data_IF_066124831673
#
_entry.id   IF_066124831673
#
_cell.length_a   1.000
_cell.length_b   1.000
_cell.length_c   1.000
_cell.angle_alpha   90.00
_cell.angle_beta   90.00
_cell.angle_gamma   90.00
#
_symmetry.space_group_name_H-M   'P 1'
#
loop_
_entity.id
_entity.type
_entity.pdbx_description
1 polymer ?
#
# COMPACT_ATOMS: atom_id res chain seq x y z
N UNK A 1 10.75 -9.51 13.84
CA UNK A 1 9.31 -9.06 13.39
C UNK A 1 8.01 -9.39 13.32
N UNK A 2 6.87 -8.56 13.87
CA UNK A 2 5.35 -9.48 14.01
C UNK A 2 5.32 -9.03 12.47
N UNK A 3 4.56 -10.26 12.23
CA UNK A 3 3.42 -10.29 10.54
C UNK A 3 2.16 -10.73 10.83
N UNK A 4 1.26 -9.62 10.25
CA UNK A 4 -0.06 -10.32 10.77
C UNK A 4 -0.31 -11.05 8.98
N UNK A 5 -0.72 -12.24 8.98
CA UNK A 5 -1.26 -12.93 7.86
C UNK A 5 -2.64 -12.98 7.22
N UNK A 6 -2.79 -12.96 5.87
CA UNK A 6 -4.20 -13.13 5.63
C UNK A 6 -5.50 -13.59 6.46
N UNK A 7 -4.91 -14.84 7.40
CA UNK A 7 -5.91 -15.39 8.19
C UNK A 7 -5.98 -15.18 9.56
N UNK A 8 -5.21 -13.91 9.65
CA UNK A 8 -5.59 -13.06 11.29
C UNK A 8 -4.68 -13.49 12.12
N UNK A 9 -3.39 -14.97 11.83
CA UNK A 9 -2.60 -15.30 12.70
C UNK A 9 -1.80 -14.12 12.63
N UNK A 10 -1.22 -14.14 13.87
CA UNK A 10 -0.01 -13.09 14.15
C UNK A 10 1.96 -14.47 14.44
N UNK A 11 2.72 -14.16 13.62
CA UNK A 11 3.59 -14.88 13.56
C UNK A 11 5.29 -13.81 13.85
N UNK A 12 6.11 -14.52 14.06
CA UNK A 12 7.39 -13.66 14.57
C UNK A 12 8.29 -14.42 13.52
N UNK A 13 9.16 -13.43 12.87
CA UNK A 13 10.26 -13.65 12.15
C UNK A 13 11.22 -12.60 11.80
N UNK A 14 12.51 -13.15 11.23
CA UNK A 14 13.80 -12.57 10.81
C UNK A 14 13.87 -11.32 9.77
N UNK A 15 14.07 -10.60 10.16
CA UNK A 15 13.98 -9.64 8.32
C UNK A 15 14.49 -10.37 7.25
N UNK A 16 15.55 -10.96 7.74
CA UNK A 16 15.88 -11.89 6.74
C UNK A 16 15.24 -12.68 5.57
N UNK A 17 14.50 -13.06 6.68
CA UNK A 17 13.36 -13.87 5.82
C UNK A 17 12.60 -13.38 4.99
N UNK A 18 12.42 -14.11 3.43
CA UNK A 18 11.58 -13.61 2.57
C UNK A 18 10.42 -12.59 2.70
N UNK A 19 9.50 -13.68 3.49
CA UNK A 19 8.21 -13.31 3.85
C UNK A 19 7.97 -12.39 4.88
N UNK A 20 8.83 -12.24 5.82
CA UNK A 20 9.53 -10.87 6.62
C UNK A 20 9.62 -9.44 5.74
N UNK A 21 10.67 -10.09 5.00
CA UNK A 21 11.14 -8.37 4.13
C UNK A 21 9.77 -8.39 3.47
N UNK A 22 9.11 -9.15 2.83
CA UNK A 22 8.03 -8.98 1.91
C UNK A 22 6.96 -8.54 2.45
N UNK A 23 6.51 -8.62 3.80
CA UNK A 23 5.24 -7.79 4.37
C UNK A 23 5.88 -6.49 4.93
N UNK A 24 7.10 -6.28 5.23
CA UNK A 24 7.66 -4.87 5.93
C UNK A 24 7.69 -4.23 4.57
N UNK A 25 8.77 -3.88 3.09
CA UNK A 25 8.19 -3.34 1.93
C UNK A 25 6.62 -3.22 1.91
N UNK A 26 5.39 -4.24 1.61
CA UNK A 26 4.25 -4.22 1.31
C UNK A 26 3.67 -3.07 2.51
N UNK A 27 3.79 -3.01 3.42
CA UNK A 27 3.54 -2.15 4.54
C UNK A 27 3.75 -0.76 4.04
N UNK A 28 5.42 -0.63 3.87
CA UNK A 28 6.02 0.60 3.54
C UNK A 28 4.57 1.33 2.54
N UNK A 29 5.03 0.11 1.25
CA UNK A 29 4.36 0.73 0.02
C UNK A 29 2.98 1.18 0.20
N UNK A 30 1.87 0.49 1.05
CA UNK A 30 0.56 0.99 2.33
C UNK A 30 0.44 2.13 3.11
N UNK A 31 1.75 2.26 3.79
CA UNK A 31 2.06 3.78 4.23
C UNK A 31 2.24 4.92 3.14
N UNK A 32 2.74 4.99 1.99
CA UNK A 32 2.98 5.74 1.11
C UNK A 32 1.45 6.25 0.37
N UNK A 33 0.94 4.93 0.34
CA UNK A 33 -0.40 4.90 0.04
C UNK A 33 -1.83 6.08 0.69
N UNK A 34 -1.52 5.65 1.91
CA UNK A 34 -2.03 6.45 2.89
C UNK A 34 -1.75 8.15 3.17
N UNK A 35 -0.48 7.92 3.10
CA UNK A 35 -0.02 9.30 2.73
C UNK A 35 -0.50 10.47 1.63
N UNK A 36 -0.69 9.72 0.59
CA UNK A 36 -1.02 10.10 -0.38
C UNK A 36 -2.41 10.22 -0.45
N UNK A 37 -2.83 9.77 -0.11
CA UNK A 37 -4.41 10.04 0.19
C UNK A 37 -5.25 11.08 1.39
N UNK A 38 -3.87 10.60 2.19
CA UNK A 38 -4.28 12.49 3.45
C UNK A 38 -3.78 13.59 2.67
N UNK A 39 -2.94 13.92 1.88
CA UNK A 39 -2.49 15.09 1.66
C UNK A 39 -3.75 15.42 -0.11
N UNK A 40 -3.74 13.77 -0.68
CA UNK A 40 -4.16 14.74 -2.16
C UNK A 40 -5.21 13.42 -2.58
N UNK A 41 -6.32 13.67 -2.02
CA UNK A 41 -7.75 12.70 -1.69
C UNK A 41 -8.00 12.28 -3.09
N UNK A 42 -8.16 13.06 -3.83
CA UNK A 42 -8.64 12.88 -5.33
C UNK A 42 -7.46 12.00 -6.42
N UNK A 43 -6.36 11.69 -5.97
CA UNK A 43 -5.32 10.47 -5.99
C UNK A 43 -6.05 9.30 -6.19
N UNK A 44 -5.81 9.00 -7.39
CA UNK A 44 -5.92 7.14 -7.61
C UNK A 44 -4.79 6.21 -7.43
N UNK A 45 -5.01 5.68 -6.35
CA UNK A 45 -4.09 4.46 -6.39
C UNK A 45 -4.18 3.21 -7.17
N UNK A 46 -3.20 2.64 -7.77
CA UNK A 46 -3.37 1.80 -9.04
C UNK A 46 -2.41 0.38 -7.87
N UNK A 47 -1.57 -0.02 -8.19
CA UNK A 47 -1.29 -0.91 -7.52
C UNK A 47 0.60 -0.75 -6.64
N UNK A 48 1.12 -1.39 -6.00
CA UNK A 48 2.01 -0.93 -4.59
C UNK A 48 2.98 -2.43 -4.40
N UNK A 49 3.49 -3.17 -5.15
CA UNK A 49 4.49 -3.77 -4.72
C UNK A 49 5.15 -3.99 -3.97
N UNK A 50 5.59 -5.26 -3.24
CA UNK A 50 7.19 -4.85 -3.08
C UNK A 50 7.97 -5.17 -3.92
N UNK A 51 9.24 -4.81 -4.14
CA UNK A 51 10.74 -5.45 -4.75
C UNK A 51 11.59 -5.83 -3.82
N UNK A 52 13.05 -6.45 -4.41
CA UNK A 52 13.64 -7.23 -3.64
C UNK A 52 14.62 -6.13 -2.46
N UNK A 53 14.09 -5.06 -2.35
CA UNK A 53 15.32 -3.82 -1.92
C UNK A 53 14.19 -2.79 -1.85
N UNK A 54 12.89 -2.59 -1.78
CA UNK A 54 11.98 -1.70 -1.52
C UNK A 54 10.88 -1.83 -1.91
N UNK A 55 10.04 -0.64 -2.36
CA UNK A 55 8.44 -0.96 -3.03
C UNK A 55 8.49 0.56 -3.97
N UNK A 56 7.53 0.13 -4.51
CA UNK A 56 7.16 1.55 -5.47
C UNK A 56 5.42 1.42 -5.46
N UNK A 57 4.86 2.65 -5.83
CA UNK A 57 3.23 2.77 -5.76
C UNK A 57 3.00 3.05 -6.98
N UNK A 58 2.06 2.93 -7.77
CA UNK A 58 1.40 3.55 -9.07
C UNK A 58 0.22 4.43 -9.25
N UNK A 59 0.30 5.83 -8.51
CA UNK A 59 -0.72 7.01 -8.37
C UNK A 59 -1.14 7.78 -9.83
N UNK A 60 -2.53 8.12 -10.23
CA UNK A 60 -2.45 8.76 -10.71
C UNK A 60 -3.41 9.84 -10.23
N UNK A 61 -2.43 10.80 -10.31
CA UNK A 61 -2.37 12.26 -9.64
C UNK A 61 -3.42 13.59 -10.65
N UNK A 62 -4.00 13.95 -10.44
CA UNK A 62 -5.14 15.03 -10.73
C UNK A 62 -4.20 16.47 -11.04
N UNK A 63 -2.88 16.79 -10.88
CA UNK A 63 -1.76 17.41 -10.94
C UNK A 63 -0.81 17.00 -11.54
N UNK A 64 0.41 17.93 -11.51
CA UNK A 64 1.61 17.88 -11.97
C UNK A 64 2.21 17.52 -10.94
N UNK A 65 2.77 16.14 -10.85
CA UNK A 65 3.76 15.81 -9.58
C UNK A 65 5.02 16.50 -9.75
N UNK A 66 5.77 17.02 -8.33
CA UNK A 66 6.88 17.92 -8.03
C UNK A 66 7.30 16.98 -7.50
N UNK A 67 8.86 17.44 -7.23
CA UNK A 67 9.22 16.99 -5.99
C UNK A 67 9.11 17.57 -4.47
N UNK A 68 8.86 18.92 -4.68
CA UNK A 68 7.60 19.51 -2.90
C UNK A 68 6.78 18.51 -2.99
N UNK A 69 5.70 17.71 -3.75
CA UNK A 69 5.01 16.89 -3.50
C UNK A 69 5.34 15.75 -2.49
N UNK A 70 6.49 15.40 -3.47
CA UNK A 70 7.66 14.00 -2.86
C UNK A 70 8.25 14.10 -1.86
N UNK A 71 8.50 16.01 -1.27
CA UNK A 71 8.88 15.56 0.29
C UNK A 71 7.85 15.74 1.09
N UNK A 72 6.97 16.37 0.82
CA UNK A 72 5.52 16.62 1.70
C UNK A 72 4.70 15.08 1.88
N UNK A 73 4.90 13.90 0.93
CA UNK A 73 4.90 12.22 1.01
C UNK A 73 5.28 11.97 2.17
N UNK A 74 6.72 12.15 1.62
CA UNK A 74 7.37 11.30 2.90
C UNK A 74 7.55 11.81 4.38
N UNK A 75 7.03 13.38 4.36
CA UNK A 75 6.79 13.76 5.79
C UNK A 75 5.71 13.34 6.21
N UNK A 76 4.83 13.11 5.68
CA UNK A 76 3.49 12.80 6.04
C UNK A 76 3.26 11.17 6.79
N UNK A 77 4.51 9.83 5.48
CA UNK A 77 4.74 8.85 5.75
C UNK A 77 5.73 8.93 7.49
N UNK A 78 6.52 9.72 7.79
CA UNK A 78 7.10 9.04 9.04
C UNK A 78 5.83 9.32 9.99
N UNK A 79 5.19 10.74 9.86
CA UNK A 79 3.63 11.25 10.99
C UNK A 79 3.07 10.00 11.53
N UNK A 80 2.46 8.84 9.82
CA UNK A 80 1.83 7.90 9.79
C UNK A 80 2.77 6.53 10.78
N UNK A 81 3.91 6.48 10.57
CA UNK A 81 4.87 5.92 11.41
C UNK A 81 4.97 5.53 12.84
N UNK A 82 4.75 6.94 13.20
CA UNK A 82 4.87 7.56 13.74
C UNK A 82 3.92 7.74 15.09
N UNK A 83 2.62 7.30 14.53
CA UNK A 83 1.44 6.97 15.02
C UNK A 83 1.37 5.73 15.51
N UNK A 84 1.96 4.46 15.25
CA UNK A 84 2.13 3.44 15.46
C UNK A 84 0.97 2.60 15.40
N UNK A 85 0.11 2.71 14.46
CA UNK A 85 -0.70 1.77 13.88
C UNK A 85 -0.64 0.44 13.67
N UNK A 86 -1.76 -0.26 14.43
CA UNK A 86 -1.96 -1.62 14.53
C UNK A 86 -2.41 -1.85 13.17
N UNK A 87 -1.82 -2.85 12.44
CA UNK A 87 -3.03 -3.78 11.20
C UNK A 87 -3.73 -4.62 11.59
N UNK A 88 -5.04 -4.43 11.01
CA UNK A 88 -5.98 -5.51 11.01
C UNK A 88 -6.28 -6.14 9.77
N UNK A 89 -6.85 -7.27 9.78
CA UNK A 89 -7.12 -8.21 8.47
C UNK A 89 -8.82 -8.57 8.43
N UNK A 90 -9.51 -8.58 7.68
CA UNK A 90 -10.68 -8.79 7.61
C UNK A 90 -10.96 -9.27 6.10
N UNK A 91 -11.97 -9.95 5.72
CA UNK A 91 -12.47 -10.58 4.50
C UNK A 91 -14.03 -10.25 3.79
N UNK A 92 -13.95 -9.73 2.74
CA UNK A 92 -15.68 -9.24 2.49
C UNK A 92 -15.88 -9.85 1.29
N UNK A 93 -17.12 -10.05 0.85
CA UNK A 93 -17.33 -11.17 -0.72
C UNK A 93 -16.88 -10.03 -1.73
N UNK A 94 -16.73 -10.16 -3.17
CA UNK A 94 -16.49 -9.45 -4.00
C UNK A 94 -17.90 -8.61 -4.56
N UNK A 95 -19.16 -8.29 -4.17
CA UNK A 95 -19.71 -7.58 -4.24
C UNK A 95 -19.55 -6.29 -3.44
N UNK A 96 -19.44 -6.27 -2.09
CA UNK A 96 -19.15 -5.70 -1.13
C UNK A 96 -17.58 -4.67 -1.20
N UNK A 97 -16.61 -5.67 -1.37
CA UNK A 97 -15.27 -5.06 -2.26
C UNK A 97 -15.57 -3.81 -3.46
N UNK A 98 -16.24 -4.50 -4.07
CA UNK A 98 -16.72 -3.41 -5.04
C UNK A 98 -17.20 -2.28 -4.84
N UNK A 99 -18.42 -2.23 -3.90
CA UNK A 99 -19.23 -1.11 -3.36
C UNK A 99 -18.34 -0.22 -2.83
N UNK A 100 -17.06 -0.59 -1.72
CA UNK A 100 -16.68 0.06 -0.90
C UNK A 100 -15.41 1.00 -2.34
N UNK A 101 -14.63 0.21 -3.33
CA UNK A 101 -14.46 1.18 -3.94
C UNK A 101 -14.55 2.12 -4.82
N UNK A 102 -16.32 1.97 -5.50
CA UNK A 102 -16.78 2.31 -5.92
C UNK A 102 -17.10 3.77 -5.18
N UNK A 103 -17.37 3.72 -4.36
CA UNK A 103 -17.84 4.78 -2.83
C UNK A 103 -16.95 5.47 -2.80
N UNK A 104 -15.60 4.72 -2.83
CA UNK A 104 -14.19 5.82 -2.62
C UNK A 104 -13.40 6.49 -3.82
N UNK A 105 -14.19 6.39 -5.34
CA UNK A 105 -14.09 6.71 -6.28
C UNK A 105 -12.40 6.04 -6.62
N UNK A 106 -12.43 4.86 -6.31
CA UNK A 106 -10.86 3.76 -6.65
C UNK A 106 -11.16 3.19 -8.00
N UNK A 107 -10.70 3.98 -9.17
CA UNK A 107 -11.20 2.96 -10.15
C UNK A 107 -10.40 1.79 -10.97
N UNK A 108 -9.02 2.34 -10.23
CA UNK A 108 -8.13 1.05 -10.38
C UNK A 108 -8.06 -0.35 -10.06
N UNK A 109 -8.94 0.04 -8.92
CA UNK A 109 -9.28 -1.17 -7.85
C UNK A 109 -10.35 -1.83 -8.27
N UNK A 110 -11.71 -0.91 -8.70
CA UNK A 110 -12.72 -1.49 -8.87
C UNK A 110 -12.30 -2.70 -9.87
N UNK A 111 -11.39 -2.15 -11.19
CA UNK A 111 -11.18 -2.66 -12.30
C UNK A 111 -10.38 -4.14 -11.52
N UNK A 112 -9.47 -4.29 -10.65
CA UNK A 112 -8.86 -4.99 -10.34
C UNK A 112 -9.85 -6.37 -9.61
N UNK A 113 -10.58 -5.68 -9.00
CA UNK A 113 -11.54 -6.58 -8.38
C UNK A 113 -12.58 -7.38 -9.22
N UNK A 114 -12.96 -6.70 -10.37
CA UNK A 114 -13.96 -6.93 -11.04
C UNK A 114 -13.63 -8.53 -11.99
N UNK A 115 -11.95 -8.31 -11.77
CA UNK A 115 -11.55 -9.38 -12.80
C UNK A 115 -11.08 -10.32 -11.69
N UNK A 116 -11.47 -10.38 -10.41
CA UNK A 116 -11.43 -11.70 -9.81
C UNK A 116 -12.56 -12.58 -10.25
N UNK A 117 -12.52 -13.91 -9.86
CA UNK A 117 -13.58 -15.00 -10.09
C UNK A 117 -15.01 -14.56 -8.94
N UNK A 118 -15.57 -14.71 -9.08
CA UNK A 118 -17.12 -14.47 -8.59
C UNK A 118 -17.17 -15.88 -7.69
N UNK A 119 -17.84 -15.30 -6.09
CA UNK A 119 -17.54 -16.44 -4.69
C UNK A 119 -16.45 -16.26 -3.92
N UNK A 120 -15.32 -15.65 -4.72
CA UNK A 120 -13.86 -15.82 -3.94
C UNK A 120 -14.09 -14.40 -2.97
N UNK A 121 -13.68 -14.88 -1.53
CA UNK A 121 -13.53 -13.88 -0.68
C UNK A 121 -12.16 -12.85 -0.68
N UNK A 122 -12.62 -11.77 -0.45
CA UNK A 122 -11.38 -10.65 -0.67
C UNK A 122 -10.87 -10.09 0.39
N UNK A 123 -9.50 -10.34 0.53
CA UNK A 123 -8.84 -9.89 1.76
C UNK A 123 -8.31 -8.30 1.74
N UNK A 124 -8.98 -7.71 3.37
CA UNK A 124 -8.79 -5.96 3.14
C UNK A 124 -7.81 -6.17 4.07
N UNK A 125 -6.26 -5.34 4.49
CA UNK A 125 -5.76 -4.94 5.31
C UNK A 125 -5.95 -3.23 5.33
N UNK A 126 -6.58 -2.96 7.08
CA UNK A 126 -6.86 -1.88 7.33
C UNK A 126 -5.76 -1.55 8.13
N UNK A 127 -5.32 0.23 8.42
CA UNK A 127 -4.01 0.76 9.15
C UNK A 127 -4.81 2.03 9.54
N UNK A 128 -5.36 2.19 10.78
CA UNK A 128 -6.10 3.33 10.78
C UNK A 128 -7.22 3.59 10.05
N UNK A 129 -6.95 4.71 9.33
CA UNK A 129 -8.18 5.39 8.33
C UNK A 129 -8.30 5.03 6.81
N UNK A 130 -6.56 4.15 6.72
CA UNK A 130 -6.78 3.62 5.57
C UNK A 130 -6.89 1.80 5.46
N UNK A 131 -7.43 1.54 4.23
CA UNK A 131 -8.15 0.21 3.73
C UNK A 131 -7.63 -0.01 2.73
N UNK A 132 -7.14 -1.04 1.82
CA UNK A 132 -6.60 -1.53 0.76
C UNK A 132 -6.78 -3.40 0.52
N UNK A 133 -7.04 -3.52 -0.43
CA UNK A 133 -7.48 -4.80 -0.57
C UNK A 133 -6.29 -5.24 -0.80
N UNK A 134 -6.00 -6.36 -0.76
CA UNK A 134 -4.71 -7.07 -0.93
C UNK A 134 -4.43 -8.72 -0.18
N UNK A 135 -3.73 -9.57 -0.70
CA UNK A 135 -3.21 -10.73 -0.32
C UNK A 135 -2.50 -10.83 1.63
N UNK A 136 -2.04 -9.82 1.68
CA UNK A 136 -0.88 -9.77 2.54
C UNK A 136 0.65 -10.25 1.93
N UNK A 137 1.13 -11.15 3.60
CA UNK A 137 1.27 -10.31 4.18
C UNK A 137 1.79 -8.81 4.57
N UNK A 138 1.31 -8.55 6.11
CA UNK A 138 1.68 -7.22 6.13
C UNK A 138 2.49 -7.12 7.64
N UNK A 139 3.12 -6.25 8.16
CA UNK A 139 3.74 -6.21 9.48
C UNK A 139 2.69 -6.13 10.70
N UNK A 140 2.62 -5.98 11.77
CA UNK A 140 1.51 -6.02 12.29
C UNK A 140 1.27 -4.41 12.89
N UNK A 141 2.07 -3.68 12.75
CA UNK A 141 1.92 -2.36 13.29
C UNK A 141 3.43 -1.84 12.69
N UNK A 142 2.84 -0.34 11.91
CA UNK A 142 3.70 0.66 11.23
C UNK A 142 5.01 1.01 12.04
N UNK A 143 4.89 1.02 13.15
CA UNK A 143 6.11 1.43 14.15
C UNK A 143 7.54 0.53 13.98
N UNK A 144 7.58 -0.88 13.25
CA UNK A 144 8.36 -1.68 12.97
C UNK A 144 9.17 -0.54 11.53
N UNK A 145 8.60 0.38 10.56
CA UNK A 145 9.16 1.29 10.35
C UNK A 145 10.04 2.19 10.45
N UNK A 146 11.11 2.35 10.74
CA UNK A 146 12.24 2.97 11.26
C UNK A 146 12.54 4.22 10.67
N UNK A 147 13.16 4.06 8.96
CA UNK A 147 13.85 5.01 8.61
C UNK A 147 12.74 4.92 7.17
N UNK A 148 12.20 6.10 6.72
CA UNK A 148 11.61 6.54 5.13
C UNK A 148 12.42 7.04 4.47
N UNK A 149 12.45 6.88 3.12
CA UNK A 149 12.82 7.84 1.96
C UNK A 149 12.50 7.30 0.79
N UNK A 150 11.94 8.15 0.18
CA UNK A 150 11.66 8.30 -1.60
C UNK A 150 12.40 8.80 -2.34
N UNK A 151 12.52 8.01 -2.97
CA UNK A 151 13.81 8.34 -4.20
C UNK A 151 13.77 8.83 -5.23
N UNK A 152 12.54 8.46 -5.94
CA UNK A 152 12.33 8.99 -7.49
C UNK A 152 11.07 8.93 -7.61
N UNK A 153 10.48 9.30 -8.70
CA UNK A 153 9.09 9.54 -9.41
C UNK A 153 9.53 8.95 -10.80
N UNK A 154 8.37 8.60 -11.58
CA UNK A 154 8.49 8.23 -13.36
C UNK A 154 7.08 8.83 -13.38
N UNK A 155 6.97 9.61 -14.74
CA UNK A 155 6.29 10.30 -15.40
C UNK A 155 5.63 10.05 -16.24
N UNK A 156 4.98 8.70 -16.79
CA UNK A 156 4.44 7.75 -17.70
C UNK A 156 3.59 6.29 -16.97
N UNK A 157 2.68 6.45 -17.61
CA UNK A 157 1.51 5.26 -17.06
C UNK A 157 2.30 4.25 -17.24
N UNK A 158 2.58 4.24 -18.60
CA UNK A 158 2.52 2.95 -19.54
C UNK A 158 3.94 2.07 -18.65
N UNK A 159 5.46 2.91 -18.28
CA UNK A 159 6.32 2.91 -18.25
C UNK A 159 6.72 2.93 -16.80
N UNK A 160 5.56 3.59 -16.08
CA UNK A 160 5.48 3.71 -14.46
C UNK A 160 6.56 2.69 -13.99
N UNK A 161 6.03 1.31 -13.68
CA UNK A 161 6.38 0.60 -13.51
C UNK A 161 7.79 0.24 -13.73
N UNK A 162 8.46 0.16 -14.61
CA UNK A 162 9.27 -0.25 -15.18
C UNK A 162 10.56 0.84 -14.82
N UNK A 163 10.30 2.00 -14.66
CA UNK A 163 11.54 3.27 -14.28
C UNK A 163 11.38 3.17 -12.75
N UNK A 164 9.89 2.41 -12.10
CA UNK A 164 10.50 2.86 -10.73
C UNK A 164 11.24 1.76 -10.18
N UNK A 165 11.49 0.42 -11.39
CA UNK A 165 12.23 -0.70 -11.24
C UNK A 165 13.88 -0.15 -10.83
N UNK A 166 14.02 0.52 -12.13
CA UNK A 166 15.36 1.28 -12.82
C UNK A 166 15.94 2.09 -11.62
N UNK A 167 14.75 2.70 -10.69
CA UNK A 167 15.57 3.54 -9.82
C UNK A 167 16.14 3.00 -9.12
N UNK A 168 17.15 3.48 -8.28
CA UNK A 168 18.26 3.39 -7.37
C UNK A 168 17.95 3.49 -5.56
#
# INVERSE_FOLDING_TARGET
MKVLEKNGQVIEGNFEEKEVKEAFWHTSAHVLAQAVKRLYPDTKCAIGPAIDNGFYYDFDFSFPFTEENLAAIEKEMKKIVKQSLPLEVFEVTKEKALDYMKERQEDYKVEMIEELPEGETITFYKQGDYEEFCAGPHVSNTCVIKAIKLLSTAGCLLYTSDAADDTP
#
